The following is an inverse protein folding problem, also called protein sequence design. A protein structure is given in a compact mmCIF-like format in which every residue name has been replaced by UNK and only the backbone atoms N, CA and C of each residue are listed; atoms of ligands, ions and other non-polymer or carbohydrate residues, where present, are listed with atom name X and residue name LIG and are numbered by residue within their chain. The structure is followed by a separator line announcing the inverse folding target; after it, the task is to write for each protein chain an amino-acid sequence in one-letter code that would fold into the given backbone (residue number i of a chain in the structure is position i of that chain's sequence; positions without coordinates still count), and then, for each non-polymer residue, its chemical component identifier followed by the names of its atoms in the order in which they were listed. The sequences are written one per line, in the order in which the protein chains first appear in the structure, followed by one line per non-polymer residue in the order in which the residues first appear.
data_IF_988569373647
#
_entry.id   IF_988569373647
#
_cell.length_a   1.000
_cell.length_b   1.000
_cell.length_c   1.000
_cell.angle_alpha   90.00
_cell.angle_beta   90.00
_cell.angle_gamma   90.00
#
_symmetry.space_group_name_H-M   'P 1'
#
loop_
_entity.id
_entity.type
_entity.pdbx_description
1 polymer ?
#
# COMPACT_ATOMS: atom_id res chain seq x y z
N UNK A 1 20.64 -7.75 17.17
CA UNK A 1 20.82 -8.35 15.76
C UNK A 1 20.10 -7.02 15.39
N UNK A 2 21.33 -6.90 14.33
CA UNK A 2 21.26 -6.30 13.03
C UNK A 2 20.26 -7.22 11.94
N UNK A 3 18.99 -7.00 12.01
CA UNK A 3 18.30 -7.78 10.36
C UNK A 3 18.60 -7.01 9.43
N UNK A 4 19.10 -7.55 9.19
CA UNK A 4 19.57 -7.22 7.53
C UNK A 4 18.51 -7.33 6.24
N UNK A 5 17.84 -5.81 6.06
CA UNK A 5 17.14 -5.78 5.06
C UNK A 5 17.19 -6.59 3.67
N UNK A 6 17.19 -7.47 3.69
CA UNK A 6 17.41 -7.90 1.86
C UNK A 6 16.44 -7.41 1.43
N UNK A 7 16.79 -6.65 0.39
CA UNK A 7 16.28 -5.80 -0.65
C UNK A 7 15.95 -6.83 -1.82
N UNK A 8 14.68 -6.86 -2.11
CA UNK A 8 14.31 -7.50 -3.34
C UNK A 8 13.86 -6.55 -4.45
N UNK A 9 14.28 -6.57 -5.67
CA UNK A 9 14.06 -5.46 -6.64
C UNK A 9 13.10 -6.28 -8.02
N UNK A 10 12.22 -6.12 -8.36
CA UNK A 10 11.70 -6.53 -9.55
C UNK A 10 11.43 -5.62 -10.44
N UNK A 11 11.84 -5.95 -11.99
CA UNK A 11 11.51 -4.79 -13.00
C UNK A 11 10.63 -6.08 -13.81
N UNK A 12 9.56 -5.60 -14.47
CA UNK A 12 8.27 -5.87 -14.96
C UNK A 12 7.57 -5.19 -16.15
N UNK A 13 7.71 -5.24 -17.59
CA UNK A 13 7.20 -4.62 -18.64
C UNK A 13 5.39 -4.61 -18.71
N UNK A 14 4.83 -4.06 -18.19
CA UNK A 14 3.46 -3.61 -18.52
C UNK A 14 3.22 -3.03 -19.57
N UNK A 15 2.17 -3.56 -20.05
CA UNK A 15 1.45 -2.63 -21.49
C UNK A 15 0.15 -1.78 -20.65
N UNK A 16 0.45 -0.66 -19.89
CA UNK A 16 -0.56 -0.35 -18.91
C UNK A 16 0.36 1.19 -19.09
N UNK A 17 -0.90 2.42 -18.82
CA UNK A 17 -0.40 3.36 -18.81
C UNK A 17 -0.01 3.68 -16.91
N UNK A 18 0.56 4.62 -17.21
CA UNK A 18 1.02 5.20 -15.20
C UNK A 18 -0.15 5.30 -14.52
N UNK A 19 -0.98 6.26 -14.58
CA UNK A 19 -2.48 6.40 -13.98
C UNK A 19 -3.42 5.20 -13.38
N UNK A 20 -2.83 4.04 -14.36
CA UNK A 20 -3.87 2.27 -13.99
C UNK A 20 -2.82 2.27 -13.23
N UNK A 21 -1.33 1.87 -13.22
CA UNK A 21 -0.60 1.23 -12.23
C UNK A 21 -0.51 2.58 -10.51
N UNK A 22 -0.44 3.52 -10.92
CA UNK A 22 -0.89 4.47 -9.94
C UNK A 22 -2.32 3.96 -8.98
N UNK A 23 -3.33 3.86 -9.43
CA UNK A 23 -4.42 3.28 -9.17
C UNK A 23 -4.95 1.96 -8.28
N UNK A 24 -3.76 1.15 -9.43
CA UNK A 24 -3.93 -0.09 -8.47
C UNK A 24 -2.90 -0.45 -6.84
N UNK A 25 -1.78 0.78 -7.10
CA UNK A 25 -1.24 0.54 -5.58
C UNK A 25 -1.99 1.93 -4.75
N UNK A 26 -2.71 1.97 -4.91
CA UNK A 26 -3.35 3.73 -4.22
C UNK A 26 -4.40 3.45 -3.67
N UNK A 27 -5.82 2.67 -4.57
CA UNK A 27 -6.77 2.59 -4.41
C UNK A 27 -7.44 1.20 -3.12
N UNK A 28 -7.92 1.89 -2.64
CA UNK A 28 -8.34 0.95 -0.85
C UNK A 28 -8.70 -0.29 -1.49
N UNK A 29 -9.85 -0.34 -2.35
CA UNK A 29 -10.21 -1.87 -3.35
C UNK A 29 -9.25 -2.43 -3.82
N UNK A 30 -8.76 -2.11 -4.67
CA UNK A 30 -7.64 -2.79 -5.43
C UNK A 30 -6.64 -3.31 -4.39
N UNK A 31 -6.26 -2.10 -3.63
CA UNK A 31 -5.02 -2.99 -2.41
C UNK A 31 -5.16 -4.34 -1.92
N UNK A 32 -6.83 -3.93 -0.81
CA UNK A 32 -7.62 -5.38 -0.54
C UNK A 32 -6.61 -6.17 -1.51
N UNK A 33 -7.76 -6.35 -2.19
CA UNK A 33 -7.61 -7.58 -3.46
C UNK A 33 -6.06 -8.38 -3.56
N UNK A 34 -4.96 -7.38 -3.65
CA UNK A 34 -3.89 -7.68 -4.19
C UNK A 34 -2.51 -7.59 -3.10
N UNK A 35 -3.02 -7.02 -2.12
CA UNK A 35 -2.12 -6.68 -0.96
C UNK A 35 -2.34 -7.52 0.43
N UNK A 36 -2.54 -8.79 0.62
CA UNK A 36 -2.79 -9.51 1.69
C UNK A 36 -4.23 -8.94 2.57
N UNK A 37 -5.25 -8.57 1.97
CA UNK A 37 -6.50 -8.05 2.45
C UNK A 37 -5.99 -6.65 3.21
N UNK A 38 -4.83 -5.98 3.00
CA UNK A 38 -5.03 -4.82 3.72
C UNK A 38 -5.09 -3.88 2.33
N UNK A 39 -5.64 -2.57 3.11
CA UNK A 39 -6.52 -1.28 2.10
C UNK A 39 -5.14 -0.35 2.30
N UNK A 40 -4.72 0.19 1.59
CA UNK A 40 -3.87 2.03 1.66
C UNK A 40 -4.92 2.70 2.30
N UNK A 41 -4.93 3.53 3.27
CA UNK A 41 -5.58 4.69 3.57
C UNK A 41 -4.58 5.69 3.75
N UNK A 42 -4.59 6.56 2.89
CA UNK A 42 -3.59 7.89 2.44
C UNK A 42 -4.58 8.66 1.64
N UNK A 43 -4.34 10.04 1.73
CA UNK A 43 -4.02 10.82 0.65
C UNK A 43 -3.24 10.84 -0.11
N UNK A 44 -2.41 10.56 0.43
CA UNK A 44 -0.84 10.32 -1.09
C UNK A 44 0.02 11.99 -1.27
N UNK A 45 -0.73 12.72 -0.36
CA UNK A 45 -0.33 14.20 -0.43
C UNK A 45 0.96 14.08 0.43
N UNK A 46 2.16 15.12 0.15
CA UNK A 46 3.33 14.95 1.19
C UNK A 46 3.38 15.31 2.55
N UNK A 47 3.79 14.33 3.40
CA UNK A 47 3.77 14.71 4.92
C UNK A 47 2.20 13.88 5.39
N UNK A 48 1.69 13.44 4.85
CA UNK A 48 0.50 12.25 5.35
C UNK A 48 0.45 10.87 5.78
N UNK A 49 -0.35 10.80 6.21
CA UNK A 49 0.06 8.61 6.78
C UNK A 49 -0.34 8.16 5.64
N UNK A 50 0.03 7.28 5.33
CA UNK A 50 0.08 5.94 4.82
C UNK A 50 -0.22 4.46 5.73
N UNK A 51 -1.37 4.69 6.12
CA UNK A 51 -1.70 3.18 7.11
C UNK A 51 -2.23 2.15 5.94
N UNK A 52 -1.16 1.16 6.61
CA UNK A 52 -2.08 -0.06 5.65
C UNK A 52 -3.14 -0.92 7.15
N UNK A 53 -4.72 -0.79 6.62
CA UNK A 53 -5.24 -1.52 7.50
C UNK A 53 -6.28 -2.71 6.92
N UNK A 54 -6.66 -3.60 7.75
CA UNK A 54 -7.50 -4.64 7.51
C UNK A 54 -8.62 -4.63 7.74
N UNK A 55 -9.50 -4.52 6.85
CA UNK A 55 -11.17 -4.71 7.37
C UNK A 55 -11.93 -6.00 8.04
N UNK A 56 -12.26 -5.91 9.02
CA UNK A 56 -12.19 -6.59 10.06
C UNK A 56 -14.01 -7.32 9.26
N UNK A 57 -14.80 -8.33 9.93
CA UNK A 57 -16.28 -8.75 9.94
C UNK A 57 -17.08 -7.94 10.26
N UNK A 58 -16.99 -7.31 11.44
CA UNK A 58 -17.55 -5.93 11.82
C UNK A 58 -17.40 -4.65 11.26
N UNK A 59 -17.00 -4.79 10.15
CA UNK A 59 -16.37 -3.36 9.20
C UNK A 59 -15.35 -2.43 9.76
N UNK A 60 -14.44 -2.77 11.34
CA UNK A 60 -13.70 -2.21 11.87
C UNK A 60 -12.53 -2.50 11.38
N UNK A 61 -10.99 -1.61 11.44
CA UNK A 61 -9.88 -1.52 10.69
C UNK A 61 -8.71 -1.77 11.95
N UNK A 62 -8.06 -2.66 11.08
CA UNK A 62 -6.89 -3.16 12.31
C UNK A 62 -5.52 -2.65 11.43
N UNK A 63 -4.60 -1.69 11.93
CA UNK A 63 -3.91 -0.88 11.39
C UNK A 63 -2.73 -1.89 11.95
N UNK A 64 -2.07 -2.42 10.07
CA UNK A 64 -0.80 -3.02 10.24
C UNK A 64 0.50 -3.17 9.80
N UNK A 65 0.27 -1.66 9.32
CA UNK A 65 1.61 -1.09 8.77
C UNK A 65 1.40 0.51 8.93
N UNK A 66 1.88 1.35 9.27
CA UNK A 66 2.25 2.91 9.41
C UNK A 66 3.35 3.68 8.95
N UNK A 67 3.39 4.23 7.75
CA UNK A 67 4.19 5.06 6.82
C UNK A 67 3.42 6.62 6.89
N UNK A 68 4.74 7.22 6.49
CA UNK A 68 4.38 8.56 6.06
C UNK A 68 4.98 9.17 4.68
N UNK A 69 4.57 9.61 4.07
CA UNK A 69 4.54 10.14 2.61
C UNK A 69 5.84 11.19 2.90
N UNK A 70 6.52 11.21 2.26
CA UNK A 70 7.90 12.10 1.65
C UNK A 70 8.02 12.34 0.57
N UNK A 71 9.01 13.02 -0.06
CA UNK A 71 9.26 13.77 -0.85
C UNK A 71 10.23 12.71 -2.19
#
# INVERSE_FOLDING_TARGET
MENEKKCVCLKILLDVNKERIWKALTDPSLTEKHMYNCQLHSSCEINSDALWKQKNEDETFTTHEEAKVFE
#
